data_IF_194854197597
#
_entry.id   IF_194854197597
#
_cell.length_a   1.000
_cell.length_b   1.000
_cell.length_c   1.000
_cell.angle_alpha   90.00
_cell.angle_beta   90.00
_cell.angle_gamma   90.00
#
_symmetry.space_group_name_H-M   'P 1'
#
loop_
_entity.id
_entity.type
_entity.pdbx_description
1 polymer ?
#
# COMPACT_ATOMS: atom_id res chain seq x y z
N UNK A 1 10.04 -22.44 21.88
CA UNK A 1 10.89 -21.69 21.82
C UNK A 1 11.74 -21.11 20.55
N UNK A 2 11.28 -19.76 20.83
CA UNK A 2 11.67 -18.64 20.16
C UNK A 2 13.40 -18.84 19.50
N UNK A 3 13.92 -18.96 18.10
CA UNK A 3 15.42 -19.39 17.62
C UNK A 3 15.74 -17.97 17.56
N UNK A 4 16.96 -17.26 17.58
CA UNK A 4 17.88 -16.10 16.84
C UNK A 4 17.13 -16.53 16.09
N UNK A 5 17.36 -14.53 15.29
CA UNK A 5 16.99 -14.53 13.80
C UNK A 5 18.52 -15.03 12.90
N UNK A 6 19.56 -15.30 13.62
CA UNK A 6 20.41 -16.05 13.11
C UNK A 6 20.04 -17.21 13.04
N UNK A 7 19.77 -17.92 13.65
CA UNK A 7 19.44 -19.51 13.34
C UNK A 7 18.04 -19.29 11.98
N UNK A 8 17.23 -18.37 11.75
CA UNK A 8 16.19 -18.44 11.13
C UNK A 8 17.02 -17.38 9.60
N UNK A 9 17.88 -17.19 9.79
CA UNK A 9 18.27 -16.67 8.41
C UNK A 9 17.41 -16.84 6.92
N UNK A 10 17.80 -18.06 7.11
CA UNK A 10 17.57 -18.94 5.59
C UNK A 10 15.96 -18.59 5.31
N UNK A 11 15.01 -19.25 6.30
CA UNK A 11 13.41 -18.60 6.06
C UNK A 11 13.32 -17.44 6.19
N UNK A 12 13.84 -16.47 6.88
CA UNK A 12 13.56 -14.99 6.65
C UNK A 12 13.89 -14.45 5.40
N UNK A 13 14.98 -14.74 4.76
CA UNK A 13 15.67 -14.81 3.70
C UNK A 13 14.29 -14.69 2.60
N UNK A 14 13.44 -15.63 2.64
CA UNK A 14 12.36 -16.44 1.56
C UNK A 14 11.69 -16.00 1.92
N UNK A 15 10.85 -15.45 2.88
CA UNK A 15 9.84 -14.70 3.55
C UNK A 15 9.89 -13.22 3.23
N UNK A 16 11.08 -12.37 3.13
CA UNK A 16 11.34 -11.02 2.78
C UNK A 16 11.29 -11.18 0.72
N UNK A 17 11.60 -12.12 0.14
CA UNK A 17 11.80 -12.09 -0.88
C UNK A 17 10.16 -12.64 -1.93
N UNK A 18 9.09 -13.33 -0.64
CA UNK A 18 7.81 -13.55 -1.54
C UNK A 18 7.37 -12.02 -0.89
N UNK A 19 7.59 -11.26 -0.09
CA UNK A 19 6.94 -10.27 0.08
C UNK A 19 8.07 -9.29 -1.08
N UNK A 20 8.71 -8.97 -1.20
CA UNK A 20 9.39 -8.42 -2.49
C UNK A 20 8.74 -8.41 -3.49
N UNK A 21 8.59 -10.03 -4.16
CA UNK A 21 8.28 -10.17 -5.32
C UNK A 21 6.49 -9.81 -5.37
N UNK A 22 5.88 -10.35 -4.19
CA UNK A 22 4.38 -9.67 -4.71
C UNK A 22 4.50 -8.14 -4.61
N UNK A 23 5.46 -7.22 -4.27
CA UNK A 23 5.37 -5.75 -4.26
C UNK A 23 6.10 -5.40 -5.80
N UNK A 24 6.72 -6.00 -5.69
CA UNK A 24 7.56 -5.96 -7.13
C UNK A 24 6.75 -5.80 -8.47
N UNK A 25 5.47 -7.11 -8.50
CA UNK A 25 5.02 -7.18 -9.12
C UNK A 25 3.99 -6.47 -9.42
N UNK A 26 3.05 -5.81 -8.32
CA UNK A 26 2.20 -4.36 -8.23
C UNK A 26 3.01 -3.42 -8.80
N UNK A 27 4.30 -3.24 -8.62
CA UNK A 27 4.71 -2.27 -9.16
C UNK A 27 5.48 -2.30 -10.78
N UNK A 28 5.45 -3.46 -11.25
CA UNK A 28 6.13 -3.53 -12.44
C UNK A 28 4.78 -2.83 -13.47
N UNK A 29 3.41 -3.02 -12.95
CA UNK A 29 2.74 -2.69 -13.45
C UNK A 29 1.96 -0.99 -13.88
N UNK A 30 2.82 -0.43 -12.86
CA UNK A 30 2.32 0.89 -12.83
C UNK A 30 2.80 1.58 -14.05
N UNK A 31 3.96 1.80 -14.50
CA UNK A 31 4.24 3.10 -16.04
C UNK A 31 3.33 2.46 -16.96
N UNK A 32 2.81 0.76 -16.86
CA UNK A 32 2.47 -0.18 -18.24
C UNK A 32 0.87 0.23 -18.62
N UNK A 33 0.44 0.62 -17.35
CA UNK A 33 -1.45 1.07 -17.26
C UNK A 33 -1.44 2.02 -18.71
N UNK A 34 -0.75 3.09 -19.05
CA UNK A 34 -1.72 3.72 -20.06
C UNK A 34 -1.57 3.15 -21.25
N UNK A 35 -0.53 2.60 -21.68
CA UNK A 35 -0.03 1.93 -22.69
C UNK A 35 -0.98 0.66 -23.30
N UNK A 36 -1.48 0.02 -22.14
CA UNK A 36 -2.32 -1.04 -22.05
C UNK A 36 -3.87 -1.00 -21.97
N UNK A 37 -3.91 -0.07 -21.35
CA UNK A 37 -5.76 0.37 -21.55
C UNK A 37 -5.75 1.22 -23.38
N UNK A 38 -4.81 2.28 -23.69
CA UNK A 38 -4.84 2.36 -24.81
C UNK A 38 -4.96 1.14 -25.92
N UNK A 39 -4.27 0.05 -25.74
CA UNK A 39 -4.45 -0.98 -26.59
C UNK A 39 -5.73 -1.72 -26.32
N UNK A 40 -6.47 -1.80 -25.16
CA UNK A 40 -7.68 -2.24 -24.89
C UNK A 40 -8.49 -1.52 -24.33
N UNK A 41 -8.28 -0.10 -25.47
CA UNK A 41 -9.65 0.78 -25.47
C UNK A 41 -10.25 1.07 -24.20
N UNK A 42 -9.65 1.19 -22.96
CA UNK A 42 -10.25 1.36 -21.52
C UNK A 42 -10.12 3.02 -21.33
N UNK A 43 -11.41 2.89 -20.55
CA UNK A 43 -11.43 4.47 -19.96
C UNK A 43 -10.54 4.54 -18.40
N UNK A 44 -10.13 6.11 -18.15
CA UNK A 44 -9.87 6.25 -16.81
C UNK A 44 -10.77 5.58 -15.68
N UNK A 45 -11.79 5.93 -15.91
CA UNK A 45 -12.90 4.75 -15.02
C UNK A 45 -13.02 3.47 -14.64
N UNK A 46 -12.56 3.00 -16.24
CA UNK A 46 -12.21 1.59 -16.11
C UNK A 46 -11.39 1.49 -15.04
N UNK A 47 -10.10 1.85 -15.51
CA UNK A 47 -8.79 1.76 -14.63
C UNK A 47 -9.31 2.00 -13.04
N UNK A 48 -9.43 3.13 -12.90
CA UNK A 48 -10.03 3.68 -11.43
C UNK A 48 -11.08 2.45 -11.00
N UNK A 49 -11.96 1.82 -11.16
CA UNK A 49 -12.53 0.54 -10.64
C UNK A 49 -11.93 -0.57 -10.57
N UNK A 50 -10.85 -0.84 -11.72
CA UNK A 50 -9.87 -1.84 -11.58
C UNK A 50 -9.15 -1.49 -10.20
N UNK A 51 -8.72 -0.89 -9.91
CA UNK A 51 -8.11 -0.35 -8.88
C UNK A 51 -8.80 -0.88 -7.28
N UNK A 52 -9.79 -0.29 -7.79
CA UNK A 52 -11.04 -0.12 -6.57
C UNK A 52 -11.28 -1.73 -5.79
N UNK A 53 -11.61 -2.15 -7.06
CA UNK A 53 -11.92 -3.74 -7.41
C UNK A 53 -10.84 -4.85 -6.78
N UNK A 54 -9.80 -4.71 -6.99
CA UNK A 54 -8.56 -5.03 -6.25
C UNK A 54 -8.88 -4.90 -4.65
N UNK A 55 -8.61 -3.59 -4.43
CA UNK A 55 -9.13 -2.58 -2.87
C UNK A 55 -10.09 -3.18 -2.10
N UNK A 56 -11.40 -3.45 -2.47
CA UNK A 56 -12.42 -3.79 -2.37
C UNK A 56 -12.25 -5.77 -1.48
N UNK A 57 -11.83 -6.15 -2.99
CA UNK A 57 -11.58 -7.63 -2.72
C UNK A 57 -10.38 -7.72 -1.72
N UNK A 58 -9.71 -7.15 -1.24
CA UNK A 58 -8.95 -7.56 -0.52
C UNK A 58 -9.22 -6.98 1.10
N UNK A 59 -10.28 -6.08 1.05
CA UNK A 59 -10.76 -5.65 2.56
C UNK A 59 -11.48 -6.65 2.68
N UNK A 60 -12.26 -7.05 1.54
CA UNK A 60 -13.41 -8.33 2.27
C UNK A 60 -12.77 -9.71 2.78
N UNK A 61 -11.69 -9.80 2.15
CA UNK A 61 -10.73 -11.03 1.89
C UNK A 61 -10.25 -11.14 3.52
N UNK A 62 -9.64 -9.86 3.76
CA UNK A 62 -8.64 -9.84 5.13
C UNK A 62 -8.99 -10.32 6.40
N UNK A 63 -10.43 -10.24 6.64
CA UNK A 63 -10.89 -10.48 8.16
C UNK A 63 -10.54 -12.40 8.07
N UNK A 64 -11.18 -12.39 6.73
CA UNK A 64 -11.27 -14.56 6.68
C UNK A 64 -9.71 -15.00 6.92
N UNK A 65 -8.83 -14.26 5.78
CA UNK A 65 -7.10 -14.12 5.59
C UNK A 65 -6.62 -14.64 6.73
N UNK A 66 -6.69 -13.35 8.06
CA UNK A 66 -6.46 -13.27 9.05
C UNK A 66 -6.79 -14.36 9.51
N UNK A 67 -8.58 -15.13 10.25
CA UNK A 67 -8.53 -16.47 10.77
C UNK A 67 -8.01 -17.86 9.93
N UNK A 68 -7.92 -17.73 8.69
CA UNK A 68 -7.54 -19.04 7.75
C UNK A 68 -6.00 -18.88 8.11
N UNK A 69 -4.95 -17.61 8.40
CA UNK A 69 -3.59 -18.07 8.76
C UNK A 69 -3.88 -18.76 9.81
N UNK A 70 -4.48 -18.34 11.04
CA UNK A 70 -4.73 -19.35 12.67
C UNK A 70 -4.69 -20.40 12.08
N UNK A 71 -5.48 -20.89 11.59
CA UNK A 71 -6.48 -21.88 11.57
C UNK A 71 -5.72 -23.22 10.38
N UNK A 72 -5.61 -22.58 9.67
CA UNK A 72 -4.80 -23.74 8.39
C UNK A 72 -2.88 -23.53 8.22
N UNK A 73 -2.39 -22.48 9.16
CA UNK A 73 -1.09 -22.39 9.33
C UNK A 73 -0.46 -20.95 8.13
N UNK A 74 0.65 -20.66 8.79
CA UNK A 74 1.38 -19.71 7.89
C UNK A 74 1.61 -19.99 6.62
N UNK A 75 2.10 -21.13 6.41
CA UNK A 75 2.73 -21.60 5.13
C UNK A 75 2.08 -21.89 3.90
N UNK A 76 0.72 -22.57 4.44
CA UNK A 76 -0.34 -22.80 3.16
C UNK A 76 -0.54 -21.41 3.24
N UNK A 77 -1.28 -20.63 3.99
CA UNK A 77 -1.15 -19.25 3.48
C UNK A 77 -0.51 -18.05 2.55
N UNK A 78 0.75 -18.49 2.83
CA UNK A 78 1.71 -17.90 2.03
C UNK A 78 1.65 -18.33 0.38
N UNK A 79 1.67 -19.86 0.46
CA UNK A 79 1.75 -20.63 -0.43
C UNK A 79 0.58 -20.10 -1.70
N UNK A 80 -0.52 -20.66 -1.07
CA UNK A 80 -2.08 -19.72 -1.73
C UNK A 80 -2.05 -18.67 -2.31
N UNK A 81 -1.64 -17.50 -1.37
CA UNK A 81 -1.80 -16.40 -1.69
C UNK A 81 -0.77 -16.07 -3.02
N UNK A 82 0.58 -16.34 -2.80
CA UNK A 82 1.40 -16.02 -3.81
C UNK A 82 0.95 -16.80 -5.46
N UNK A 83 0.27 -18.20 -5.06
CA UNK A 83 -0.43 -18.70 -6.16
C UNK A 83 -1.61 -17.97 -6.84
N UNK A 84 -2.19 -17.67 -6.04
CA UNK A 84 -3.45 -16.55 -6.42
C UNK A 84 -2.97 -15.37 -7.14
N UNK A 85 -1.80 -14.67 -6.68
CA UNK A 85 -0.84 -13.45 -7.34
C UNK A 85 -0.56 -14.21 -8.71
N UNK A 86 0.43 -15.36 -8.86
CA UNK A 86 1.02 -15.64 -10.27
C UNK A 86 -0.32 -15.81 -11.11
N UNK A 87 -1.38 -15.94 -10.07
CA UNK A 87 -2.57 -16.81 -11.47
C UNK A 87 -3.52 -15.05 -11.65
N UNK A 88 -3.73 -14.20 -10.89
CA UNK A 88 -4.12 -12.93 -10.83
C UNK A 88 -2.81 -12.32 -12.08
N UNK A 89 -1.81 -12.13 -12.01
CA UNK A 89 -1.21 -11.70 -13.29
C UNK A 89 -1.05 -12.36 -14.78
N UNK A 90 -0.91 -13.81 -14.60
CA UNK A 90 -1.33 -14.69 -15.85
C UNK A 90 -2.44 -13.95 -16.15
N UNK A 91 -3.27 -14.38 -15.68
CA UNK A 91 -5.27 -13.96 -16.25
C UNK A 91 -5.17 -12.45 -16.81
N UNK A 92 -4.44 -11.43 -16.03
CA UNK A 92 -4.65 -10.40 -16.35
C UNK A 92 -3.93 -9.77 -17.99
N UNK A 93 -2.69 -10.57 -18.10
CA UNK A 93 -1.86 -10.53 -18.96
C UNK A 93 -2.60 -11.32 -20.26
N UNK A 94 -3.37 -12.32 -20.17
CA UNK A 94 -3.76 -13.10 -21.04
C UNK A 94 -4.95 -12.53 -21.19
N UNK A 95 -5.95 -11.07 -20.68
CA UNK A 95 -7.18 -10.81 -20.70
C UNK A 95 -7.26 -9.68 -21.93
N UNK A 96 -8.27 -9.80 -22.35
CA UNK A 96 -9.02 -9.39 -24.07
C UNK A 96 -9.70 -9.11 -23.79
N UNK A 97 -11.26 -8.89 -22.18
CA UNK A 97 -11.86 -8.41 -22.53
C UNK A 97 -11.83 -7.99 -20.71
N UNK A 98 -12.72 -6.91 -20.30
CA UNK A 98 -13.17 -5.76 -19.21
C UNK A 98 -12.76 -7.04 -18.46
N UNK A 99 -13.97 -7.71 -18.36
CA UNK A 99 -14.39 -8.75 -17.04
C UNK A 99 -13.21 -9.46 -16.70
N UNK A 100 -12.47 -10.33 -17.75
CA UNK A 100 -11.02 -10.79 -17.35
C UNK A 100 -10.23 -10.04 -16.45
N UNK A 101 -10.19 -9.39 -16.26
CA UNK A 101 -9.16 -7.79 -15.81
C UNK A 101 -9.99 -8.18 -14.35
N UNK A 102 -11.28 -7.63 -14.75
CA UNK A 102 -11.72 -7.70 -12.68
C UNK A 102 -11.39 -8.61 -12.15
N UNK A 103 -11.71 -9.82 -13.16
CA UNK A 103 -11.81 -11.27 -12.43
C UNK A 103 -10.32 -11.27 -11.72
N UNK A 104 -9.02 -11.16 -12.69
CA UNK A 104 -7.95 -10.75 -12.35
C UNK A 104 -7.23 -9.77 -11.05
N UNK A 105 -8.14 -8.68 -10.82
CA UNK A 105 -7.99 -7.91 -10.05
C UNK A 105 -8.27 -8.21 -8.64
N UNK A 106 -9.75 -9.01 -8.42
CA UNK A 106 -10.22 -9.41 -7.73
C UNK A 106 -9.53 -10.62 -6.99
N UNK A 107 -8.63 -11.80 -7.58
CA UNK A 107 -7.97 -12.85 -7.51
C UNK A 107 -6.77 -11.80 -6.54
N UNK A 108 -6.13 -10.69 -7.22
CA UNK A 108 -4.83 -10.36 -6.64
C UNK A 108 -4.97 -9.54 -5.22
N UNK A 109 -6.68 -8.81 -5.07
CA UNK A 109 -6.85 -8.62 -3.85
C UNK A 109 -6.83 -9.28 -2.61
N UNK A 110 -7.54 -11.04 -3.31
CA UNK A 110 -7.68 -11.98 -2.45
C UNK A 110 -6.31 -12.65 -1.79
N UNK A 111 -5.30 -12.50 -3.12
CA UNK A 111 -4.12 -12.61 -2.57
C UNK A 111 -3.23 -12.07 -2.03
N UNK A 112 -3.22 -10.48 -1.93
CA UNK A 112 -2.81 -9.34 -0.79
C UNK A 112 -3.37 -9.48 0.24
N UNK A 113 -4.63 -10.27 0.66
CA UNK A 113 -5.05 -10.44 1.85
C UNK A 113 -4.76 -11.49 2.14
N UNK A 114 -4.20 -12.50 1.52
CA UNK A 114 -3.33 -13.94 2.23
C UNK A 114 -2.06 -13.73 3.02
N UNK A 115 -1.18 -12.93 1.74
CA UNK A 115 0.00 -13.03 1.84
C UNK A 115 0.56 -12.13 3.14
N UNK A 116 0.40 -10.93 3.22
CA UNK A 116 0.65 -9.83 3.91
C UNK A 116 0.22 -10.18 5.44
N UNK A 117 -0.88 -11.02 6.25
CA UNK A 117 -1.12 -11.19 7.66
C UNK A 117 -0.11 -12.78 7.68
N UNK A 118 -0.09 -13.32 6.50
CA UNK A 118 0.08 -14.77 6.80
C UNK A 118 2.19 -14.24 7.04
N UNK A 119 2.93 -13.74 6.35
CA UNK A 119 4.16 -13.12 6.16
C UNK A 119 4.48 -12.69 7.84
N UNK A 120 3.67 -11.61 8.19
CA UNK A 120 3.76 -10.96 9.18
C UNK A 120 3.54 -11.97 10.31
N UNK A 121 2.56 -12.43 10.39
CA UNK A 121 2.69 -13.50 11.62
C UNK A 121 3.57 -14.79 11.63
N UNK A 122 4.12 -15.39 10.72
CA UNK A 122 5.11 -16.25 10.33
C UNK A 122 6.35 -15.50 10.75
N UNK A 123 6.95 -13.87 10.32
CA UNK A 123 7.82 -13.28 11.57
C UNK A 123 7.57 -13.38 12.65
N UNK A 124 6.54 -13.11 13.22
CA UNK A 124 6.76 -12.98 14.52
C UNK A 124 6.73 -14.57 15.00
N UNK A 125 6.26 -15.60 14.55
CA UNK A 125 6.17 -16.82 15.53
C UNK A 125 8.12 -17.25 15.44
N UNK A 126 8.90 -16.89 14.22
CA UNK A 126 10.03 -17.46 14.22
C UNK A 126 11.10 -16.38 15.03
N UNK A 127 10.74 -15.01 15.45
CA UNK A 127 11.77 -14.07 16.32
C UNK A 127 11.67 -13.95 17.40
N UNK A 128 12.49 -13.84 17.99
CA UNK A 128 12.14 -13.16 19.83
C UNK A 128 11.56 -11.63 19.92
N UNK A 129 11.09 -11.64 21.38
CA UNK A 129 10.46 -10.18 21.25
C UNK A 129 11.07 -9.37 20.89
N UNK A 130 12.46 -9.39 21.34
CA UNK A 130 13.22 -8.02 21.12
C UNK A 130 13.74 -7.98 19.74
N UNK A 131 14.30 -9.10 19.05
CA UNK A 131 14.67 -8.66 17.75
C UNK A 131 13.10 -9.15 16.73
N UNK A 132 11.69 -8.72 16.80
CA UNK A 132 10.65 -8.74 16.27
C UNK A 132 10.64 -7.05 15.25
N UNK A 133 11.32 -6.21 16.10
CA UNK A 133 10.89 -5.02 15.21
C UNK A 133 11.50 -4.78 14.45
N UNK A 134 13.01 -5.63 14.20
CA UNK A 134 13.94 -5.42 13.43
C UNK A 134 13.81 -5.94 12.36
N UNK A 135 13.20 -7.27 12.58
CA UNK A 135 12.33 -8.33 11.49
C UNK A 135 11.61 -7.75 10.70
N UNK A 136 10.41 -6.85 11.45
CA UNK A 136 9.18 -6.52 10.79
C UNK A 136 9.96 -4.52 9.87
N UNK A 137 10.97 -4.46 10.22
CA UNK A 137 11.61 -3.22 9.61
C UNK A 137 12.37 -4.27 8.07
N UNK A 138 13.38 -5.15 8.42
CA UNK A 138 13.27 -5.80 7.07
C UNK A 138 11.92 -6.43 6.35
N UNK A 139 10.54 -6.37 6.91
CA UNK A 139 9.49 -6.72 5.95
C UNK A 139 9.02 -5.54 5.03
N UNK A 140 9.31 -4.23 6.21
CA UNK A 140 9.00 -2.83 5.23
C UNK A 140 9.74 -2.97 4.22
N UNK A 141 10.92 -2.73 4.57
CA UNK A 141 12.66 -2.89 3.49
C UNK A 141 11.98 -3.38 2.19
N UNK A 142 11.80 -4.42 2.55
CA UNK A 142 11.18 -5.63 1.06
C UNK A 142 9.91 -5.35 0.51
N UNK A 143 8.79 -4.36 1.10
CA UNK A 143 7.67 -3.73 0.41
C UNK A 143 8.65 -2.80 -0.52
N UNK A 144 9.35 -1.69 0.61
CA UNK A 144 9.19 -0.18 -0.20
C UNK A 144 10.42 -0.68 -1.58
N UNK A 145 11.39 -1.37 -1.26
CA UNK A 145 12.26 -1.67 -2.41
C UNK A 145 11.64 -2.52 -3.54
N UNK A 146 10.99 -3.58 -3.20
CA UNK A 146 9.46 -4.00 -4.28
C UNK A 146 8.95 -3.02 -4.98
N UNK A 147 8.26 -1.96 -4.47
CA UNK A 147 7.14 -0.71 -5.01
C UNK A 147 8.42 0.49 -5.88
N UNK A 148 9.84 0.16 -5.31
CA UNK A 148 11.37 1.70 -6.23
C UNK A 148 11.04 0.15 -7.18
N UNK A 149 11.76 -0.79 -7.14
CA UNK A 149 12.46 -1.00 -8.07
C UNK A 149 11.12 -1.98 -9.40
N UNK A 150 9.86 -2.24 -8.66
CA UNK A 150 9.17 -2.63 -10.07
C UNK A 150 8.61 -1.74 -11.12
N UNK A 151 8.30 -0.60 -10.63
CA UNK A 151 8.16 0.36 -12.07
C UNK A 151 9.18 0.55 -12.87
N UNK A 152 10.38 0.70 -12.42
CA UNK A 152 11.58 0.59 -13.21
C UNK A 152 11.79 -0.44 -14.03
N UNK A 153 11.65 -2.11 -13.98
CA UNK A 153 11.91 -3.10 -14.90
C UNK A 153 10.42 -3.25 -15.60
N UNK A 154 9.91 -2.70 -14.80
CA UNK A 154 7.99 -2.66 -15.56
C UNK A 154 8.03 -2.00 -16.86
N UNK A 155 8.74 -0.93 -16.87
CA UNK A 155 8.97 0.21 -17.67
C UNK A 155 9.58 -0.52 -18.95
N UNK A 156 10.91 -0.66 -18.73
CA UNK A 156 11.52 -1.42 -19.68
C UNK A 156 11.27 -2.76 -20.26
N UNK A 157 10.95 -3.87 -19.40
CA UNK A 157 10.00 -4.50 -20.03
C UNK A 157 9.16 -4.40 -21.24
N UNK A 158 7.78 -3.52 -20.37
CA UNK A 158 7.48 -3.19 -21.43
C UNK A 158 7.35 -2.50 -23.34
N UNK A 159 8.35 -2.33 -22.94
CA UNK A 159 9.40 -1.69 -24.84
C UNK A 159 9.36 -3.02 -25.77
N UNK A 160 9.30 -4.13 -24.93
CA UNK A 160 9.39 -5.47 -25.45
C UNK A 160 8.01 -6.08 -26.07
N UNK A 161 7.10 -5.18 -25.49
CA UNK A 161 5.93 -5.85 -25.35
C UNK A 161 4.60 -5.51 -24.08
N UNK A 162 3.67 -4.93 -24.00
CA UNK A 162 3.00 -4.28 -22.92
C UNK A 162 2.24 -5.66 -22.33
N UNK A 163 2.51 -6.81 -22.82
CA UNK A 163 1.45 -7.92 -21.60
C UNK A 163 2.71 -8.62 -21.08
N UNK A 164 4.52 -8.44 -21.49
CA UNK A 164 5.48 -8.91 -21.48
C UNK A 164 5.62 -8.39 -19.08
N UNK A 165 5.17 -7.17 -18.97
CA UNK A 165 5.35 -7.08 -17.35
C UNK A 165 4.50 -8.20 -16.10
N UNK A 166 3.59 -8.31 -17.05
CA UNK A 166 2.34 -9.36 -16.17
C UNK A 166 2.81 -11.00 -16.34
N UNK A 167 2.95 -11.36 -17.25
CA UNK A 167 3.94 -12.64 -17.30
C UNK A 167 5.30 -12.76 -17.07
N UNK A 168 5.54 -11.34 -16.89
CA UNK A 168 7.30 -11.75 -15.76
C UNK A 168 6.80 -11.95 -14.08
N UNK A 169 5.97 -10.83 -14.43
CA UNK A 169 4.99 -10.62 -12.78
C UNK A 169 4.70 -12.42 -12.14
N UNK A 170 4.04 -12.97 -13.41
CA UNK A 170 3.48 -14.46 -12.81
C UNK A 170 4.65 -15.28 -12.71
N UNK A 171 5.20 -14.88 -13.10
CA UNK A 171 6.54 -15.71 -13.46
C UNK A 171 7.37 -16.22 -12.44
N UNK A 172 7.63 -14.74 -12.05
CA UNK A 172 8.46 -14.69 -10.96
C UNK A 172 7.78 -14.79 -9.93
N UNK A 173 6.42 -15.04 -9.44
CA UNK A 173 5.58 -15.25 -8.53
C UNK A 173 5.73 -17.17 -8.09
N UNK A 174 5.57 -17.45 -9.55
CA UNK A 174 5.24 -18.85 -9.40
C UNK A 174 6.65 -19.74 -8.96
N UNK A 175 7.77 -19.13 -9.58
CA UNK A 175 8.89 -19.08 -8.57
C UNK A 175 9.20 -18.79 -7.30
N UNK A 176 8.69 -18.11 -6.55
CA UNK A 176 8.12 -17.94 -5.18
C UNK A 176 7.17 -18.87 -4.72
N UNK A 177 6.25 -19.42 -5.20
CA UNK A 177 5.50 -20.26 -4.95
C UNK A 177 6.25 -21.54 -4.65
N UNK A 178 6.76 -22.19 -5.40
CA UNK A 178 7.71 -23.29 -6.12
C UNK A 178 8.99 -23.43 -4.40
N UNK A 179 9.48 -21.97 -4.55
CA UNK A 179 10.56 -22.05 -3.43
C UNK A 179 10.08 -22.25 -2.14
N UNK A 180 8.53 -21.38 -1.81
CA UNK A 180 7.83 -21.26 -0.74
C UNK A 180 7.54 -22.74 -0.19
N UNK A 181 6.72 -23.60 -0.92
CA UNK A 181 6.50 -24.63 -0.91
C UNK A 181 7.28 -25.90 -0.48
N UNK A 182 8.62 -25.93 -0.65
CA UNK A 182 9.67 -26.50 -0.25
C UNK A 182 10.95 -26.27 0.67
N UNK A 183 11.20 -25.10 0.54
CA UNK A 183 11.97 -24.44 1.43
C UNK A 183 11.27 -23.86 3.11
N UNK A 184 9.79 -23.76 2.75
CA UNK A 184 9.93 -22.98 4.03
C UNK A 184 8.78 -24.29 4.85
N UNK A 185 8.81 -24.26 6.08
CA UNK A 185 8.36 -25.41 7.17
C UNK A 185 6.71 -24.38 8.21
N UNK A 186 5.76 -24.77 8.21
CA UNK A 186 5.16 -25.06 9.47
C UNK A 186 5.69 -24.20 10.98
N UNK A 187 5.80 -22.89 10.81
CA UNK A 187 6.35 -22.39 11.98
C UNK A 187 5.59 -23.20 13.18
N UNK A 188 4.35 -23.41 13.67
CA UNK A 188 3.33 -23.75 14.83
C UNK A 188 3.12 -25.16 14.27
N UNK A 189 3.10 -25.90 15.62
CA UNK A 189 2.47 -27.60 15.42
C UNK A 189 0.96 -27.18 15.41
N UNK A 190 0.06 -28.19 15.18
CA UNK A 190 -1.36 -28.13 15.23
C UNK A 190 -2.17 -27.25 16.45
N UNK A 191 -1.23 -28.29 17.61
CA UNK A 191 -1.69 -28.02 19.32
C UNK A 191 -1.56 -26.19 19.62
N UNK A 192 -0.54 -25.81 19.33
CA UNK A 192 0.18 -24.37 18.90
C UNK A 192 -1.25 -23.30 19.06
N UNK A 193 -1.48 -23.97 16.99
CA UNK A 193 -2.88 -23.19 16.60
C UNK A 193 -3.91 -23.24 17.29
N UNK A 194 -4.38 -24.41 17.60
CA UNK A 194 -5.82 -24.41 17.95
C UNK A 194 -5.78 -23.70 19.91
N UNK A 195 -4.64 -23.68 20.12
CA UNK A 195 -4.82 -23.02 21.60
C UNK A 195 -4.61 -21.09 21.14
N UNK A 196 -3.76 -20.86 19.89
CA UNK A 196 -3.83 -19.25 19.81
C UNK A 196 -5.78 -18.58 19.24
N UNK A 197 -6.57 -20.01 18.57
CA UNK A 197 -7.84 -20.18 17.97
C UNK A 197 -8.56 -19.58 19.21
N UNK A 198 -8.28 -19.95 20.16
CA UNK A 198 -9.30 -20.15 21.45
C UNK A 198 -8.85 -18.98 22.57
N UNK A 199 -7.69 -18.53 21.80
CA UNK A 199 -7.29 -17.25 22.45
C UNK A 199 -7.89 -15.78 21.88
N UNK A 200 -8.34 -15.90 21.25
CA UNK A 200 -8.56 -15.04 20.26
C UNK A 200 -10.13 -14.42 20.85
N UNK A 201 -10.16 -13.21 21.20
CA UNK A 201 -11.55 -12.56 21.50
C UNK A 201 -12.40 -12.14 19.95
N UNK A 202 -13.34 -12.58 20.36
CA UNK A 202 -13.98 -11.87 19.00
C UNK A 202 -14.12 -10.66 18.86
N UNK A 203 -12.68 -9.56 18.23
CA UNK A 203 -12.93 -8.36 18.03
C UNK A 203 -14.02 -7.83 17.07
N UNK A 204 -15.57 -7.38 17.75
CA UNK A 204 -16.57 -6.99 17.43
C UNK A 204 -16.29 -5.88 15.97
N UNK A 205 -16.02 -6.06 14.78
CA UNK A 205 -15.13 -4.73 13.85
C UNK A 205 -16.64 -4.20 13.83
N UNK A 206 -17.96 -3.65 13.44
CA UNK A 206 -19.01 -3.10 14.40
C UNK A 206 -18.23 -1.86 15.18
N UNK A 207 -18.24 -2.72 16.28
CA UNK A 207 -17.74 -1.81 17.94
C UNK A 207 -16.85 -0.92 17.46
N UNK A 208 -15.71 -1.95 16.62
CA UNK A 208 -14.88 -0.67 16.62
C UNK A 208 -14.89 0.65 15.87
N UNK A 209 -15.63 0.08 14.39
CA UNK A 209 -16.08 1.27 13.28
C UNK A 209 -16.90 1.87 14.34
N UNK A 210 -17.77 1.89 15.24
CA UNK A 210 -18.83 2.93 16.27
C UNK A 210 -17.91 3.39 17.31
N UNK A 211 -16.85 2.79 17.95
CA UNK A 211 -15.73 3.39 18.63
C UNK A 211 -14.76 4.52 17.31
N UNK A 212 -14.47 4.19 16.90
CA UNK A 212 -13.55 5.06 15.79
C UNK A 212 -14.54 6.37 14.97
N UNK A 213 -15.75 6.70 15.28
CA UNK A 213 -16.25 7.93 15.67
C UNK A 213 -16.30 8.73 16.24
N UNK A 214 -15.84 8.45 17.76
CA UNK A 214 -15.43 8.97 18.96
C UNK A 214 -14.58 10.09 18.73
N UNK A 215 -15.06 11.79 18.84
CA UNK A 215 -13.98 12.97 18.74
C UNK A 215 -12.25 12.98 18.83
N UNK A 216 -12.31 11.77 19.93
CA UNK A 216 -11.04 11.67 20.32
C UNK A 216 -10.05 11.28 18.87
N UNK A 217 -10.43 10.14 18.03
CA UNK A 217 -10.38 9.33 16.74
C UNK A 217 -10.34 9.88 15.39
N UNK A 218 -11.81 10.49 15.36
CA UNK A 218 -12.87 10.84 14.36
C UNK A 218 -11.33 11.52 13.08
N UNK A 219 -11.09 12.45 13.44
CA UNK A 219 -10.24 13.65 12.71
C UNK A 219 -8.99 12.54 12.01
N UNK A 220 -8.01 12.25 13.44
CA UNK A 220 -7.25 11.52 12.82
C UNK A 220 -7.33 10.40 11.91
N UNK A 221 -8.85 9.61 12.07
CA UNK A 221 -8.74 8.12 10.86
C UNK A 221 -9.03 9.19 9.78
N UNK A 222 -9.74 10.02 9.45
CA UNK A 222 -10.67 10.85 8.49
C UNK A 222 -8.73 11.30 8.18
N UNK A 223 -8.39 12.11 8.78
CA UNK A 223 -6.62 12.54 7.72
C UNK A 223 -6.12 11.37 7.22
N UNK A 224 -6.57 9.77 7.64
CA UNK A 224 -5.57 8.43 7.46
C UNK A 224 -6.27 8.47 6.37
N UNK A 225 -7.78 8.71 6.12
CA UNK A 225 -8.71 8.55 4.47
C UNK A 225 -8.15 9.32 3.52
N UNK A 226 -7.94 10.66 4.07
CA UNK A 226 -7.60 11.55 3.17
C UNK A 226 -6.35 11.61 2.25
N UNK A 227 -5.30 10.58 3.34
CA UNK A 227 -4.07 10.54 2.65
C UNK A 227 -3.77 9.66 1.76
N UNK A 228 -4.87 8.46 2.22
CA UNK A 228 -4.70 7.24 1.57
C UNK A 228 -5.65 7.43 0.09
N UNK A 229 -6.50 8.50 0.15
CA UNK A 229 -7.66 8.95 -1.23
C UNK A 229 -6.79 9.55 -1.53
N UNK A 230 -6.02 10.46 -1.01
CA UNK A 230 -5.28 11.57 -2.62
C UNK A 230 -4.09 10.68 -3.10
N UNK A 231 -3.29 10.18 -2.46
CA UNK A 231 -2.34 9.45 -2.62
C UNK A 231 -2.76 8.23 -3.67
N UNK A 232 -3.62 7.09 -3.30
CA UNK A 232 -4.10 6.58 -4.53
C UNK A 232 -4.72 6.67 -5.63
N UNK A 233 -5.46 8.35 -5.55
CA UNK A 233 -5.80 8.94 -6.50
C UNK A 233 -4.81 9.20 -7.38
N UNK A 234 -4.01 9.81 -6.97
CA UNK A 234 -2.67 10.71 -7.73
C UNK A 234 -2.00 9.15 -8.39
N UNK A 235 -1.85 8.41 -7.42
CA UNK A 235 -0.46 7.21 -8.38
C UNK A 235 -1.55 6.42 -9.54
N UNK A 236 -2.43 6.68 -9.49
CA UNK A 236 -3.82 5.73 -10.58
C UNK A 236 -3.64 6.98 -11.66
N UNK A 237 -3.70 7.83 -11.24
CA UNK A 237 -4.34 8.86 -12.95
C UNK A 237 -2.77 9.51 -12.78
N UNK A 238 -1.61 9.58 -12.54
CA UNK A 238 0.10 9.73 -12.86
C UNK A 238 0.27 9.51 -14.22
N UNK A 239 -0.14 8.13 -14.44
CA UNK A 239 0.62 7.72 -15.63
C UNK A 239 -0.68 7.84 -16.47
N UNK A 240 -2.02 7.87 -16.63
CA UNK A 240 -2.27 8.46 -17.48
C UNK A 240 -2.37 9.51 -17.56
N UNK A 241 -2.47 10.64 -16.61
CA UNK A 241 -2.04 11.67 -17.29
C UNK A 241 -1.07 12.16 -17.81
N UNK A 242 0.34 12.07 -17.50
CA UNK A 242 1.63 11.70 -17.98
C UNK A 242 1.77 11.40 -19.72
N UNK A 243 1.28 10.26 -19.83
CA UNK A 243 0.83 9.77 -21.05
C UNK A 243 -0.01 10.93 -21.82
N UNK A 244 -0.92 11.04 -21.90
CA UNK A 244 -2.04 11.89 -21.99
C UNK A 244 -1.69 13.43 -22.98
N UNK A 245 -1.16 14.00 -21.71
CA UNK A 245 -0.58 15.40 -21.52
C UNK A 245 0.65 15.62 -22.21
N UNK A 246 2.17 14.37 -21.80
CA UNK A 246 2.67 14.92 -22.00
C UNK A 246 3.91 13.84 -23.43
N UNK A 247 3.10 12.55 -23.85
CA UNK A 247 3.24 11.78 -24.75
C UNK A 247 4.40 11.26 -23.68
N UNK A 248 4.46 11.05 -22.55
CA UNK A 248 5.21 10.38 -21.94
C UNK A 248 5.34 8.54 -21.71
N UNK A 249 5.90 7.85 -22.46
CA UNK A 249 6.14 5.99 -22.74
C UNK A 249 6.24 5.82 -21.23
N UNK A 250 6.17 4.01 -21.31
CA UNK A 250 6.15 3.76 -20.12
C UNK A 250 7.85 3.62 -19.52
N UNK A 251 8.65 3.32 -20.28
CA UNK A 251 10.00 3.93 -19.82
C UNK A 251 10.51 5.38 -18.79
N UNK A 252 9.82 6.71 -19.71
CA UNK A 252 9.92 7.85 -18.83
C UNK A 252 8.98 7.50 -17.36
N UNK A 253 7.67 7.40 -17.42
CA UNK A 253 7.13 7.16 -16.54
C UNK A 253 7.75 6.13 -15.45
N UNK A 254 8.48 5.42 -15.90
CA UNK A 254 9.09 4.38 -14.78
C UNK A 254 10.38 4.98 -13.82
N UNK A 255 11.20 6.15 -14.75
CA UNK A 255 11.88 7.01 -14.65
C UNK A 255 11.71 7.73 -13.52
N UNK A 256 10.82 8.44 -13.64
CA UNK A 256 9.90 9.62 -12.79
C UNK A 256 9.50 8.74 -11.30
N UNK A 257 9.00 7.59 -11.53
CA UNK A 257 8.88 6.99 -10.35
C UNK A 257 9.70 6.15 -9.43
N UNK A 258 10.64 5.90 -10.14
CA UNK A 258 11.49 5.09 -9.53
C UNK A 258 12.52 6.13 -8.96
N UNK A 259 12.96 6.87 -9.71
CA UNK A 259 13.82 8.21 -9.37
C UNK A 259 12.84 9.27 -7.95
N UNK A 260 11.78 9.46 -8.18
CA UNK A 260 11.12 10.07 -7.18
C UNK A 260 11.16 9.08 -5.94
N UNK A 261 10.97 7.83 -5.54
CA UNK A 261 10.86 6.83 -4.83
C UNK A 261 12.26 6.63 -4.19
N UNK A 262 13.06 6.14 -4.72
CA UNK A 262 14.66 6.12 -4.36
C UNK A 262 15.04 8.07 -3.63
N UNK A 263 14.82 8.84 -4.33
CA UNK A 263 15.05 10.22 -3.41
C UNK A 263 14.16 10.24 -2.04
N UNK A 264 12.55 10.00 -2.08
CA UNK A 264 11.77 10.18 -1.04
C UNK A 264 12.59 9.56 0.00
N UNK A 265 12.54 7.95 -0.01
CA UNK A 265 13.36 7.12 0.68
C UNK A 265 14.79 7.55 1.49
N UNK A 266 14.96 8.13 0.60
CA UNK A 266 16.25 8.75 1.13
C UNK A 266 16.54 9.66 1.72
N UNK A 267 15.34 10.74 1.45
CA UNK A 267 15.23 11.72 2.12
C UNK A 267 14.58 11.39 3.85
N UNK A 268 13.39 10.42 3.26
CA UNK A 268 12.96 10.26 5.02
C UNK A 268 13.64 9.42 5.93
N UNK A 269 14.40 8.44 5.63
CA UNK A 269 15.55 7.61 6.26
C UNK A 269 16.09 8.82 7.02
N UNK A 270 17.08 10.09 6.07
CA UNK A 270 17.76 11.40 6.48
C UNK A 270 17.10 12.03 7.61
N UNK A 271 15.97 12.29 7.16
CA UNK A 271 15.56 13.94 7.50
C UNK A 271 14.17 13.92 8.28
N UNK A 272 13.36 12.58 8.22
CA UNK A 272 11.95 12.11 9.17
C UNK A 272 12.90 12.80 10.59
N UNK A 273 12.93 11.57 11.40
CA UNK A 273 13.21 11.40 12.63
C UNK A 273 13.78 12.98 12.90
N UNK A 274 14.49 14.20 12.47
CA UNK A 274 15.10 15.35 12.84
C UNK A 274 14.03 16.16 12.28
N UNK A 275 13.15 16.23 11.48
CA UNK A 275 12.04 16.72 11.56
C UNK A 275 10.77 16.60 12.16
N UNK A 276 10.71 15.68 12.87
CA UNK A 276 9.29 15.16 13.90
C UNK A 276 9.93 15.78 15.34
N UNK A 277 11.68 15.46 15.44
CA UNK A 277 12.34 16.05 16.70
C UNK A 277 11.82 17.67 16.92
N UNK A 278 12.36 18.37 15.45
CA UNK A 278 12.13 19.91 15.77
C UNK A 278 10.78 20.22 15.85
N UNK A 279 9.97 20.00 15.23
CA UNK A 279 8.13 20.32 14.65
C UNK A 279 6.90 20.10 15.47
N UNK A 280 7.27 18.52 15.63
CA UNK A 280 6.19 17.59 16.31
C UNK A 280 5.74 17.32 15.03
N UNK A 281 4.84 15.71 15.25
CA UNK A 281 4.15 15.18 13.80
C UNK A 281 2.87 16.12 13.78
N UNK A 282 2.30 16.71 14.23
CA UNK A 282 1.38 17.61 13.95
C UNK A 282 1.71 18.09 13.01
N UNK A 283 3.19 18.89 13.16
CA UNK A 283 3.30 20.47 12.39
C UNK A 283 3.75 19.91 11.15
N UNK A 284 4.69 18.63 11.34
CA UNK A 284 4.99 17.62 9.97
C UNK A 284 3.92 17.02 9.08
N UNK A 285 2.69 16.60 9.64
CA UNK A 285 1.83 16.40 9.10
C UNK A 285 1.05 17.87 8.18
N UNK A 286 1.13 18.72 8.98
CA UNK A 286 0.49 19.83 8.19
C UNK A 286 0.98 20.07 7.30
N UNK A 287 2.40 20.70 7.10
CA UNK A 287 3.15 20.49 6.19
C UNK A 287 3.76 20.08 4.63
N UNK A 288 3.07 18.68 5.47
CA UNK A 288 2.90 17.49 4.49
C UNK A 288 1.80 17.60 3.31
N UNK A 289 0.87 17.78 4.36
CA UNK A 289 -0.81 18.28 3.82
C UNK A 289 -0.34 19.55 2.50
N UNK A 290 0.06 20.68 3.33
CA UNK A 290 0.17 22.12 2.35
C UNK A 290 0.99 21.46 1.09
N UNK A 291 2.39 21.00 1.16
CA UNK A 291 2.74 20.67 -0.30
C UNK A 291 2.43 19.62 -1.01
N UNK A 292 1.80 18.65 -0.67
CA UNK A 292 1.23 17.94 -1.12
C UNK A 292 -0.10 18.40 -2.13
N UNK A 293 -1.01 19.62 -1.47
CA UNK A 293 -1.74 20.12 -1.71
C UNK A 293 -1.77 21.14 -2.91
N UNK A 294 -0.82 21.93 -2.39
CA UNK A 294 0.26 22.64 -3.59
C UNK A 294 0.81 22.15 -4.86
N UNK A 295 1.12 21.26 -4.20
CA UNK A 295 1.78 20.34 -5.64
C UNK A 295 1.51 19.72 -6.66
N UNK A 296 -0.03 19.29 -5.92
CA UNK A 296 -1.21 18.83 -6.81
C UNK A 296 -1.81 19.36 -7.78
N UNK A 297 -1.71 20.85 -7.35
CA UNK A 297 -2.68 21.97 -8.22
C UNK A 297 -1.53 22.51 -9.54
N UNK A 298 -0.06 22.29 -8.71
CA UNK A 298 1.28 22.83 -9.76
C UNK A 298 1.58 21.87 -11.01
N UNK A 299 0.53 20.38 -10.72
CA UNK A 299 1.02 19.17 -11.38
C UNK A 299 -0.02 19.35 -12.76
N UNK A 300 -0.74 20.29 -13.13
CA UNK A 300 -1.57 20.61 -13.82
C UNK A 300 -1.04 21.48 -14.73
N UNK A 301 -0.29 22.85 -14.71
CA UNK A 301 0.57 23.66 -15.00
C UNK A 301 1.61 23.42 -15.72
N UNK A 302 2.37 22.73 -15.13
CA UNK A 302 3.77 22.15 -15.48
C UNK A 302 3.88 21.06 -16.32
N UNK A 303 5.26 21.58 -17.28
CA UNK A 303 5.32 21.14 -18.38
C UNK A 303 7.02 20.68 -18.51
N UNK A 304 7.30 19.69 -18.99
CA UNK A 304 8.46 19.10 -19.34
C UNK A 304 9.20 18.07 -18.66
N UNK A 305 9.87 17.08 -19.19
CA UNK A 305 10.00 16.24 -18.34
C UNK A 305 10.75 15.89 -16.75
N UNK A 306 11.81 17.42 -16.31
CA UNK A 306 12.65 17.63 -15.77
C UNK A 306 11.84 18.30 -14.39
N UNK A 307 10.60 19.26 -15.12
CA UNK A 307 10.10 19.62 -13.94
C UNK A 307 8.73 18.67 -13.41
N UNK A 308 8.38 18.01 -14.20
CA UNK A 308 7.57 17.07 -13.65
C UNK A 308 8.35 15.50 -12.81
N UNK A 309 9.23 15.48 -12.91
CA UNK A 309 10.09 14.85 -12.25
C UNK A 309 10.08 15.27 -10.70
N UNK A 310 10.79 16.61 -10.91
CA UNK A 310 11.07 17.18 -9.74
C UNK A 310 9.79 17.32 -9.06
N UNK A 311 8.89 18.12 -9.25
CA UNK A 311 6.99 17.70 -8.74
C UNK A 311 7.03 16.82 -8.47
N UNK A 312 7.27 15.80 -9.00
CA UNK A 312 6.30 14.39 -8.20
C UNK A 312 7.43 13.72 -7.62
N UNK A 313 8.84 14.58 -6.97
CA UNK A 313 9.96 13.70 -5.88
C UNK A 313 9.31 14.37 -4.97
N UNK A 314 9.05 15.73 -4.93
CA UNK A 314 8.54 16.33 -3.92
C UNK A 314 7.68 16.01 -3.04
N UNK A 315 6.05 15.56 -3.75
CA UNK A 315 5.04 14.69 -4.01
C UNK A 315 5.34 13.72 -3.07
N UNK A 316 6.24 13.29 -3.45
CA UNK A 316 6.33 11.26 -3.22
C UNK A 316 6.71 11.55 -2.02
N UNK A 317 7.69 12.38 -1.41
CA UNK A 317 8.10 12.87 -0.36
C UNK A 317 7.37 13.66 0.47
N UNK A 318 6.29 14.04 0.07
CA UNK A 318 5.74 14.49 1.37
C UNK A 318 4.73 13.72 2.20
N UNK A 319 4.09 12.52 0.95
CA UNK A 319 3.18 11.93 1.00
C UNK A 319 4.35 10.70 1.89
N UNK A 320 5.55 10.25 1.41
CA UNK A 320 6.35 9.34 2.17
C UNK A 320 6.46 9.61 3.85
N UNK A 321 6.81 11.08 4.07
CA UNK A 321 6.75 11.95 5.47
C UNK A 321 5.77 12.07 6.09
N UNK A 322 4.28 11.81 5.38
CA UNK A 322 3.32 12.07 5.96
C UNK A 322 2.45 10.68 6.45
N UNK A 323 2.56 9.69 6.19
CA UNK A 323 2.31 8.00 6.83
C UNK A 323 2.69 7.81 8.19
N UNK A 324 4.28 8.18 8.27
CA UNK A 324 4.95 7.47 9.48
C UNK A 324 4.67 8.83 10.31
N UNK A 325 4.57 10.01 10.20
CA UNK A 325 4.29 11.32 11.21
C UNK A 325 2.73 10.63 11.74
N UNK A 326 1.69 10.58 10.66
CA UNK A 326 0.39 10.28 10.91
C UNK A 326 0.43 8.79 12.05
N UNK A 327 0.92 7.86 11.50
CA UNK A 327 0.97 6.40 12.01
C UNK A 327 1.91 6.79 13.39
N UNK A 328 2.77 7.15 13.94
CA UNK A 328 3.17 7.75 15.14
C UNK A 328 2.44 8.44 16.29
N UNK A 329 2.07 9.43 15.52
CA UNK A 329 0.96 10.31 16.43
C UNK A 329 -0.30 9.59 16.67
N UNK A 330 -0.95 8.55 16.06
CA UNK A 330 -2.15 7.42 15.98
C UNK A 330 -1.43 6.37 17.44
N UNK A 331 0.06 6.00 17.18
CA UNK A 331 0.15 5.23 18.17
C UNK A 331 0.21 6.12 19.18
N UNK A 332 0.24 7.40 19.73
CA UNK A 332 0.82 8.00 20.78
C UNK A 332 -0.68 8.24 21.42
N UNK A 333 -1.66 8.40 21.20
CA UNK A 333 -3.05 8.38 20.97
C UNK A 333 -3.81 7.34 21.25
N UNK A 334 -3.27 6.25 20.75
CA UNK A 334 -3.73 4.91 20.95
C UNK A 334 -3.60 4.16 22.82
N UNK A 335 -2.74 4.90 23.19
CA UNK A 335 -2.24 4.25 24.54
C UNK A 335 -2.37 3.05 24.79
N UNK A 336 -3.22 2.04 25.58
CA UNK A 336 -3.48 0.44 26.15
C UNK A 336 -4.77 0.26 24.16
N UNK A 337 -4.75 0.92 23.40
CA UNK A 337 -5.54 0.84 22.65
C UNK A 337 -5.10 0.25 21.03
N UNK A 338 -3.76 0.21 21.05
CA UNK A 338 -2.87 0.07 19.90
C UNK A 338 -3.38 -0.99 18.95
N UNK A 339 -4.10 -2.08 19.28
CA UNK A 339 -4.97 -2.79 18.08
C UNK A 339 -5.79 -2.37 17.54
N UNK A 340 -6.98 -1.87 18.27
CA UNK A 340 -7.90 -1.11 17.49
C UNK A 340 -7.61 0.24 16.54
N UNK A 341 -6.67 1.14 17.39
CA UNK A 341 -6.15 1.94 16.67
C UNK A 341 -5.53 1.41 15.05
N UNK A 342 -4.66 0.53 15.40
CA UNK A 342 -4.12 -0.34 14.12
C UNK A 342 -5.16 -0.52 13.06
N UNK A 343 -5.91 -1.26 13.44
CA UNK A 343 -7.70 -2.15 12.72
C UNK A 343 -8.09 -0.61 12.06
N UNK A 344 -8.32 0.19 12.95
CA UNK A 344 -8.64 1.45 12.39
C UNK A 344 -8.02 2.04 11.43
N UNK A 345 -6.83 2.51 11.66
CA UNK A 345 -5.92 3.02 10.49
C UNK A 345 -6.13 2.36 9.14
N UNK A 346 -5.95 0.75 9.06
CA UNK A 346 -6.22 -0.54 8.14
C UNK A 346 -7.60 -0.13 7.16
N UNK A 347 -8.47 0.17 8.22
CA UNK A 347 -9.85 -0.11 7.32
C UNK A 347 -10.21 1.72 6.79
N UNK A 348 -9.90 2.63 7.46
CA UNK A 348 -9.53 3.83 6.61
C UNK A 348 -8.73 4.30 5.81
N UNK A 349 -7.15 3.62 5.69
CA UNK A 349 -6.49 3.61 4.31
C UNK A 349 -7.30 2.93 3.34
N UNK A 350 -7.90 1.52 3.67
CA UNK A 350 -8.80 0.83 2.00
C UNK A 350 -9.91 1.49 1.71
N UNK A 351 -10.42 2.33 2.78
CA UNK A 351 -11.21 3.03 1.86
C UNK A 351 -10.94 4.17 1.43
N UNK A 352 -10.22 4.72 1.71
CA UNK A 352 -9.22 5.38 0.70
C UNK A 352 -9.03 5.24 -0.44
N UNK A 353 -7.41 3.97 0.25
CA UNK A 353 -7.59 3.33 -1.94
C UNK A 353 -8.76 2.50 -2.72
N UNK A 354 -10.11 2.74 -1.94
CA UNK A 354 -11.50 2.52 -3.09
C UNK A 354 -11.58 3.45 -3.32
N UNK A 355 -11.81 4.47 -2.96
CA UNK A 355 -12.57 5.87 -3.55
C UNK A 355 -11.58 6.36 -4.34
N UNK A 356 -10.21 6.59 -4.09
CA UNK A 356 -9.66 7.48 -4.56
C UNK A 356 -9.39 7.00 -6.47
N UNK A 357 -8.86 5.89 -6.72
CA UNK A 357 -8.80 5.63 -7.74
C UNK A 357 -10.51 5.70 -8.97
N UNK A 358 -11.38 5.27 -8.40
CA UNK A 358 -12.61 5.38 -8.50
C UNK A 358 -13.39 6.41 -9.02
N UNK A 359 -12.65 7.61 -8.11
CA UNK A 359 -13.13 9.15 -7.96
C UNK A 359 -12.86 9.68 -9.37
N UNK A 360 -11.05 9.48 -9.22
CA UNK A 360 -9.84 9.80 -9.51
C UNK A 360 -10.14 9.50 -11.06
N UNK A 361 -10.16 8.07 -11.55
CA UNK A 361 -10.54 7.82 -13.01
C UNK A 361 -11.71 8.53 -13.88
N UNK A 362 -12.98 8.62 -13.13
CA UNK A 362 -14.46 9.00 -13.29
C UNK A 362 -14.17 10.46 -13.68
N UNK A 363 -13.11 11.37 -12.74
CA UNK A 363 -12.88 13.24 -12.96
C UNK A 363 -11.23 12.95 -14.22
N UNK A 364 -10.80 12.11 -14.43
CA UNK A 364 -10.01 12.10 -15.60
C UNK A 364 -11.10 11.96 -16.95
N UNK A 365 -11.72 11.29 -17.09
CA UNK A 365 -12.32 10.98 -17.83
C UNK A 365 -13.27 12.41 -18.51
N UNK A 366 -13.53 13.10 -17.68
CA UNK A 366 -14.24 14.42 -17.54
C UNK A 366 -13.27 15.43 -18.21
N UNK A 367 -12.19 15.20 -17.71
CA UNK A 367 -10.84 16.25 -17.53
C UNK A 367 -9.66 15.60 -17.00
N UNK A 368 -8.71 15.76 -17.47
CA UNK A 368 -7.43 14.97 -17.14
C UNK A 368 -6.49 15.88 -16.15
N UNK A 369 -7.29 16.98 -16.09
CA UNK A 369 -6.89 18.06 -14.61
C UNK A 369 -7.24 18.28 -13.29
N UNK A 370 -8.79 17.14 -13.66
CA UNK A 370 -9.64 17.04 -12.37
C UNK A 370 -9.06 16.42 -11.56
N UNK A 371 -8.88 15.24 -11.33
CA UNK A 371 -8.26 14.96 -10.30
C UNK A 371 -6.67 14.96 -9.45
N UNK A 372 -6.19 15.70 -10.09
CA UNK A 372 -5.39 16.61 -9.00
C UNK A 372 -5.70 18.09 -8.64
N UNK A 373 -6.67 18.51 -9.57
CA UNK A 373 -7.48 19.58 -8.26
C UNK A 373 -8.44 18.97 -7.34
N UNK A 374 -8.86 18.02 -7.40
CA UNK A 374 -10.39 17.44 -6.64
C UNK A 374 -9.05 16.80 -4.97
N UNK A 375 -8.10 16.19 -5.75
CA UNK A 375 -6.75 15.71 -4.28
C UNK A 375 -6.46 17.17 -3.44
N UNK A 376 -6.25 17.87 -4.67
CA UNK A 376 -5.81 18.90 -4.12
C UNK A 376 -6.85 19.38 -2.77
N UNK A 377 -7.78 20.01 -3.39
CA UNK A 377 -8.81 20.51 -2.45
C UNK A 377 -9.44 19.31 -1.31
N UNK A 378 -9.26 18.14 -1.17
CA UNK A 378 -9.27 17.24 -0.26
C UNK A 378 -8.00 17.45 0.40
N UNK A 379 -6.87 17.61 0.43
CA UNK A 379 -5.73 17.75 1.15
C UNK A 379 -5.93 18.87 1.67
N UNK A 380 -6.52 19.84 1.03
CA UNK A 380 -6.79 21.38 2.36
C UNK A 380 -7.29 21.08 3.24
N UNK A 381 -8.48 20.32 3.01
CA UNK A 381 -9.54 19.92 3.61
C UNK A 381 -9.19 19.23 5.06
N UNK A 382 -8.24 18.47 4.59
CA UNK A 382 -7.52 17.77 5.47
C UNK A 382 -6.79 18.37 6.54
N UNK A 383 -5.65 19.26 5.57
CA UNK A 383 -5.44 20.35 6.35
C UNK A 383 -6.46 21.21 7.56
N UNK A 384 -7.39 21.70 6.68
CA UNK A 384 -8.45 22.46 7.73
C UNK A 384 -8.92 21.79 8.69
N UNK A 385 -8.98 20.57 8.88
CA UNK A 385 -9.29 19.50 9.81
C UNK A 385 -7.81 19.19 10.92
N UNK A 386 -7.07 19.34 10.17
CA UNK A 386 -5.41 19.09 11.36
C UNK A 386 -5.60 20.76 12.53
N UNK A 387 -6.21 21.73 12.12
CA UNK A 387 -6.16 23.20 12.46
C UNK A 387 -7.01 22.96 13.66
N UNK A 388 -8.50 22.47 13.25
CA UNK A 388 -9.51 22.75 14.47
C UNK A 388 -9.17 21.31 15.58
N UNK A 389 -7.93 20.25 15.11
CA UNK A 389 -8.02 19.31 16.03
C UNK A 389 -6.99 19.71 17.17
N UNK A 390 -7.78 19.88 18.48
CA UNK A 390 -7.15 20.12 19.45
C UNK A 390 -6.27 19.49 20.19
N UNK A 391 -5.74 17.95 19.30
CA UNK A 391 -4.66 16.78 19.82
C UNK A 391 -4.01 17.11 21.80
N UNK A 392 -5.66 17.12 22.46
CA UNK A 392 -5.09 16.82 23.42
C UNK A 392 -5.57 15.27 24.39
N UNK A 393 -5.08 14.48 24.09
CA UNK A 393 -5.08 12.89 24.32
C UNK A 393 -4.53 12.64 25.12
N UNK A 394 -4.45 13.16 26.32
CA UNK A 394 -3.75 13.46 27.78
C UNK A 394 -4.32 13.07 28.77
N UNK A 395 -5.77 12.89 29.44
CA UNK A 395 -6.47 12.79 30.40
C UNK A 395 -7.98 12.05 30.33
N UNK A 396 -8.55 11.75 29.08
CA UNK A 396 -9.88 11.32 29.59
C UNK A 396 -9.87 9.78 29.21
N UNK A 397 -8.69 9.41 28.24
CA UNK A 397 -8.68 7.81 27.95
C UNK A 397 -8.05 6.90 29.03
N UNK A 398 -7.71 7.38 30.42
CA UNK A 398 -7.12 6.68 31.24
C UNK A 398 -8.47 6.77 32.08
N UNK A 399 -9.78 7.31 32.50
CA UNK A 399 -10.56 6.95 33.09
C UNK A 399 -11.83 6.04 33.04
N UNK A 400 -11.66 5.32 31.74
CA UNK A 400 -13.03 4.26 31.18
C UNK A 400 -12.16 3.23 31.23
#
# INVERSE_FOLDING_TARGET
MQKPIREQKAVLVILLSNIFIAFLGIGLIIPVIPLFMNVMHLTGSTMGYLVAAFAVAQLIASPIAGRWVDRYGRKIMIVSGLFLFALSELVFGLGTHVYVLYVARLLGGISAAFIMPAVTAYVADITTVQERSKAMGYVSAAISTGFIIGPGIGGFIAEYGVRLPFFFAAGIAFIAVISSMFMLKEPLTKEEREKQMNEVKESTFFKDLKKSIHPSYLIAFIIVFVLAFGLSAYETVFSLFTNHKFGFGPKDIAVIITVSSIVAVIIQVLVFGKLVNALGEKRVIQLCLIIGAVLAFVSTVVSGFLVVLIVTCVIFLAFDLLRPALTTFLSKIAGNQQGFVAGMNSTYTSLGTIFGPALGGILFDQNIHFPFLFAGVVLFLGLGLTLIWKGNVTEEASAE
#
